data_IF_715724067921
#
_entry.id   IF_715724067921
#
_cell.length_a   1.000
_cell.length_b   1.000
_cell.length_c   1.000
_cell.angle_alpha   90.00
_cell.angle_beta   90.00
_cell.angle_gamma   90.00
#
_symmetry.space_group_name_H-M   'P 1'
#
loop_
_entity.id
_entity.type
_entity.pdbx_description
1 polymer ?
#
# COMPACT_ATOMS: atom_id res chain seq x y z
N UNK A 1 -45.17 -23.43 5.23
CA UNK A 1 -45.09 -22.68 6.58
C UNK A 1 -43.82 -23.81 7.65
N UNK A 2 -42.74 -22.74 7.13
CA UNK A 2 -41.51 -23.48 8.09
C UNK A 2 -41.50 -22.97 9.75
N UNK A 3 -42.14 -24.14 10.43
CA UNK A 3 -41.47 -23.31 12.21
C UNK A 3 -40.81 -23.47 12.72
N UNK A 4 -39.93 -22.72 12.81
CA UNK A 4 -38.53 -22.43 13.25
C UNK A 4 -38.77 -22.54 14.84
N UNK A 5 -37.84 -23.74 15.35
CA UNK A 5 -38.33 -23.99 16.68
C UNK A 5 -37.67 -22.71 17.31
N UNK A 6 -37.73 -22.45 18.56
CA UNK A 6 -36.88 -21.04 19.54
C UNK A 6 -35.75 -21.59 19.49
N UNK A 7 -35.16 -22.64 19.82
CA UNK A 7 -33.71 -23.19 19.62
C UNK A 7 -32.82 -22.97 18.48
N UNK A 8 -33.32 -23.36 17.13
CA UNK A 8 -33.10 -23.26 15.63
C UNK A 8 -32.98 -21.66 14.85
N UNK A 9 -34.44 -20.80 16.11
CA UNK A 9 -34.04 -19.20 15.36
C UNK A 9 -32.58 -18.55 15.90
N UNK A 10 -32.24 -19.50 17.37
CA UNK A 10 -31.10 -18.81 17.89
C UNK A 10 -29.50 -19.68 17.36
N UNK A 11 -29.69 -20.58 16.83
CA UNK A 11 -28.56 -21.19 15.99
C UNK A 11 -28.65 -20.44 14.43
N UNK A 12 -29.57 -20.13 13.80
CA UNK A 12 -29.50 -19.33 12.56
C UNK A 12 -28.83 -17.75 12.73
N UNK A 13 -29.47 -17.22 14.19
CA UNK A 13 -28.59 -16.14 14.09
C UNK A 13 -27.22 -15.77 14.52
N UNK A 14 -26.83 -16.67 15.13
CA UNK A 14 -25.19 -17.19 15.20
C UNK A 14 -24.68 -17.29 14.40
N UNK A 15 -24.92 -18.28 13.08
CA UNK A 15 -24.38 -18.50 12.04
C UNK A 15 -24.55 -17.73 10.73
N UNK A 16 -25.18 -16.09 10.70
CA UNK A 16 -26.13 -15.35 10.60
C UNK A 16 -25.19 -14.06 10.85
N UNK A 17 -24.69 -13.85 12.64
CA UNK A 17 -23.68 -13.05 12.71
C UNK A 17 -22.04 -13.48 12.25
N UNK A 18 -21.92 -14.55 12.47
CA UNK A 18 -20.60 -15.16 12.07
C UNK A 18 -20.03 -14.92 10.49
N UNK A 19 -20.94 -15.09 9.79
CA UNK A 19 -20.90 -15.20 8.20
C UNK A 19 -20.77 -13.39 7.60
N UNK A 20 -21.12 -12.33 8.72
CA UNK A 20 -20.81 -10.46 8.38
C UNK A 20 -18.85 -10.35 9.16
N UNK A 21 -18.67 -11.43 9.75
CA UNK A 21 -17.02 -11.19 10.21
C UNK A 21 -16.16 -11.90 9.12
N UNK A 22 -16.84 -12.33 8.13
CA UNK A 22 -15.46 -13.38 7.13
C UNK A 22 -15.68 -12.36 5.41
N UNK A 23 -16.47 -10.75 5.64
CA UNK A 23 -16.14 -10.20 4.23
C UNK A 23 -15.29 -8.99 4.63
N UNK A 24 -14.17 -9.54 4.90
CA UNK A 24 -12.92 -8.00 4.71
C UNK A 24 -11.34 -8.80 5.02
N UNK A 25 -10.93 -9.23 4.06
CA UNK A 25 -9.61 -9.00 3.87
C UNK A 25 -9.65 -9.48 2.32
N UNK A 26 -9.28 -8.06 1.17
CA UNK A 26 -8.27 -8.41 0.05
C UNK A 26 -7.48 -8.37 0.31
N UNK A 27 -6.35 -9.23 0.96
CA UNK A 27 -5.21 -9.09 1.01
C UNK A 27 -4.73 -9.14 -0.53
N UNK A 28 -4.43 -7.99 -1.02
CA UNK A 28 -3.65 -7.29 -2.08
C UNK A 28 -2.49 -8.80 -2.09
N UNK A 29 -2.55 -9.76 -2.81
CA UNK A 29 -1.33 -10.97 -2.59
C UNK A 29 -0.27 -9.92 -3.33
N UNK A 30 0.98 -9.98 -2.18
CA UNK A 30 1.90 -9.36 -2.87
C UNK A 30 2.69 -10.01 -3.63
N UNK A 31 2.49 -10.06 -4.87
CA UNK A 31 3.40 -11.29 -5.96
C UNK A 31 4.64 -11.07 -5.68
N UNK A 32 5.93 -11.96 -5.75
CA UNK A 32 7.04 -11.66 -5.31
C UNK A 32 7.84 -11.12 -6.40
N UNK A 33 6.78 -10.80 -7.75
CA UNK A 33 7.10 -9.70 -8.73
C UNK A 33 6.38 -7.95 -8.47
N UNK A 34 5.83 -8.09 -7.69
CA UNK A 34 5.86 -6.58 -6.83
C UNK A 34 6.78 -6.30 -5.57
N UNK A 35 6.85 -7.55 -5.08
CA UNK A 35 8.15 -6.91 -3.89
C UNK A 35 9.07 -6.50 -4.59
N UNK A 36 9.67 -7.72 -5.66
CA UNK A 36 11.38 -7.43 -6.70
C UNK A 36 10.94 -5.65 -7.21
N UNK A 37 9.56 -5.56 -7.62
CA UNK A 37 9.11 -3.81 -8.59
C UNK A 37 9.39 -3.18 -7.37
N UNK A 38 8.73 -2.92 -6.25
CA UNK A 38 8.99 -2.12 -5.38
C UNK A 38 10.30 -1.95 -5.02
N UNK A 39 11.19 -2.93 -4.26
CA UNK A 39 12.83 -2.65 -3.88
C UNK A 39 13.35 -1.95 -4.49
N UNK A 40 13.28 -2.49 -6.26
CA UNK A 40 14.32 -2.03 -6.93
C UNK A 40 13.89 -0.38 -7.33
N UNK A 41 11.94 -0.08 -7.42
CA UNK A 41 11.91 1.33 -7.14
C UNK A 41 12.38 1.94 -6.23
N UNK A 42 12.68 1.98 -4.85
CA UNK A 42 12.74 2.37 -3.70
C UNK A 42 14.44 2.59 -3.96
N UNK A 43 15.08 1.65 -4.69
CA UNK A 43 16.69 2.01 -5.08
C UNK A 43 16.68 3.15 -5.81
N UNK A 44 15.84 2.90 -7.18
CA UNK A 44 16.13 4.40 -7.93
C UNK A 44 15.66 4.84 -7.30
N UNK A 45 14.82 5.38 -6.38
CA UNK A 45 14.25 6.91 -6.08
C UNK A 45 15.51 7.42 -5.11
N UNK A 46 15.94 6.86 -4.10
CA UNK A 46 16.91 6.79 -3.44
C UNK A 46 18.38 7.43 -4.16
N UNK A 47 18.52 7.41 -5.08
CA UNK A 47 19.68 7.15 -5.85
C UNK A 47 19.43 8.25 -6.62
N UNK A 48 18.61 8.14 -7.00
CA UNK A 48 17.96 9.98 -7.52
C UNK A 48 18.19 10.97 -6.50
N UNK A 49 17.96 11.05 -5.60
CA UNK A 49 17.36 11.95 -4.64
C UNK A 49 18.89 12.52 -4.23
N UNK A 50 20.03 11.28 -4.17
CA UNK A 50 21.40 11.10 -3.92
C UNK A 50 21.80 12.47 -4.68
N UNK A 51 21.61 11.90 -6.40
CA UNK A 51 22.01 12.62 -7.23
C UNK A 51 21.64 13.97 -7.30
N UNK A 52 20.41 14.09 -7.01
CA UNK A 52 19.76 15.45 -6.86
C UNK A 52 20.84 16.65 -6.04
N UNK A 53 20.98 16.25 -4.90
CA UNK A 53 21.29 16.48 -3.61
C UNK A 53 23.03 16.43 -3.52
N UNK A 54 23.82 15.85 -4.61
CA UNK A 54 24.83 15.90 -4.63
C UNK A 54 25.75 16.35 -5.84
N UNK A 55 25.04 15.92 -6.56
CA UNK A 55 25.62 16.22 -8.06
C UNK A 55 25.93 17.52 -8.54
N UNK A 56 27.55 18.06 -8.79
CA UNK A 56 27.64 19.44 -8.98
C UNK A 56 27.27 20.46 -10.04
N UNK A 57 26.01 19.59 -10.80
CA UNK A 57 25.57 19.88 -11.75
C UNK A 57 24.00 20.48 -11.78
N UNK A 58 23.14 19.75 -10.40
CA UNK A 58 22.26 20.04 -9.96
C UNK A 58 21.79 21.60 -9.83
N UNK A 59 19.93 21.19 -10.72
CA UNK A 59 19.38 22.59 -10.15
C UNK A 59 19.42 23.33 -8.47
N UNK A 60 19.78 21.86 -7.50
CA UNK A 60 19.72 22.41 -6.20
C UNK A 60 21.27 22.83 -5.62
N UNK A 61 22.33 22.21 -6.11
CA UNK A 61 23.24 23.40 -5.90
C UNK A 61 23.92 24.50 -6.29
N UNK A 62 22.86 25.18 -7.09
CA UNK A 62 22.84 26.62 -8.12
C UNK A 62 22.15 27.36 -7.05
N UNK A 63 21.48 26.68 -6.54
CA UNK A 63 21.19 28.17 -4.98
C UNK A 63 21.33 27.53 -3.74
N UNK A 64 22.21 28.14 -3.03
CA UNK A 64 22.66 27.66 -1.80
C UNK A 64 21.96 28.48 -0.76
N UNK A 65 20.72 29.22 -1.00
CA UNK A 65 20.00 29.50 0.35
C UNK A 65 18.85 28.35 0.00
N UNK A 66 18.64 27.68 -0.46
CA UNK A 66 17.54 26.30 -0.08
C UNK A 66 18.17 25.27 0.69
N UNK A 67 17.57 24.13 1.61
CA UNK A 67 18.28 23.54 1.53
C UNK A 67 17.42 22.16 0.74
N UNK A 68 18.26 21.49 0.33
CA UNK A 68 17.89 19.85 -0.08
C UNK A 68 16.79 19.11 0.71
N UNK A 69 15.46 19.26 0.37
CA UNK A 69 13.98 18.06 0.30
C UNK A 69 14.84 17.25 -0.54
N UNK A 70 14.21 15.77 -0.10
CA UNK A 70 14.05 14.75 -0.90
C UNK A 70 13.19 14.96 -2.18
N UNK A 71 13.11 14.60 -2.95
CA UNK A 71 12.31 14.73 -3.92
C UNK A 71 10.81 13.61 -4.09
N UNK A 72 9.52 14.82 -4.34
CA UNK A 72 8.31 14.06 -4.53
C UNK A 72 7.91 13.31 -5.02
N UNK A 73 7.79 11.93 -4.78
CA UNK A 73 7.41 10.86 -5.77
C UNK A 73 5.38 10.73 -5.72
N UNK A 74 5.07 10.43 -6.49
CA UNK A 74 3.91 9.87 -6.75
C UNK A 74 3.82 8.48 -5.97
N UNK A 75 2.67 7.92 -5.13
CA UNK A 75 2.66 7.26 -4.87
C UNK A 75 2.46 5.48 -5.98
N UNK A 76 2.79 4.40 -5.44
CA UNK A 76 2.80 3.26 -6.14
C UNK A 76 1.55 3.04 -6.53
N UNK A 77 1.27 2.93 -8.15
CA UNK A 77 0.19 2.68 -8.99
C UNK A 77 0.41 1.23 -9.10
N UNK A 78 -0.10 -0.17 -8.94
CA UNK A 78 -0.03 -1.44 -9.92
C UNK A 78 -0.74 -1.42 -10.93
N UNK A 79 -1.52 -0.52 -11.13
CA UNK A 79 -2.11 -0.08 -12.56
C UNK A 79 -1.15 0.33 -13.97
N UNK A 80 -0.18 1.34 -13.21
CA UNK A 80 0.96 1.77 -14.61
C UNK A 80 2.09 1.60 -14.03
#
# INVERSE_FOLDING_TARGET
>A
MIRLNKNNSFLILIVAAFSLFNSCDEKIQETKEMKEYVKNLLQERTAKDSSFKFEPHSPFNRDTTIEFENLKYFDLNPDY
#
